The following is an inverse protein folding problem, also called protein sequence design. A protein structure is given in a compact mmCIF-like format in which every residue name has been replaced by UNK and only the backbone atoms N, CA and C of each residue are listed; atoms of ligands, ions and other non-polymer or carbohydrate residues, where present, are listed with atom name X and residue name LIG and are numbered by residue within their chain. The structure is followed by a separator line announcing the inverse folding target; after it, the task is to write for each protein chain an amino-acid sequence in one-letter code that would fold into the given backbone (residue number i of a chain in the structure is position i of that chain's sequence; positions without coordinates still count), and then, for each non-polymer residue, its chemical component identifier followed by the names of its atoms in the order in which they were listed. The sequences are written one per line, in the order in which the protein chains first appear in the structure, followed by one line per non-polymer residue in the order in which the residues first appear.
data_IF_645583008244
#
_entry.id   IF_645583008244
#
_cell.length_a   1.000
_cell.length_b   1.000
_cell.length_c   1.000
_cell.angle_alpha   90.00
_cell.angle_beta   90.00
_cell.angle_gamma   90.00
#
_symmetry.space_group_name_H-M   'P 1'
#
loop_
_entity.id
_entity.type
_entity.pdbx_description
1 polymer ?
#
# COMPACT_ATOMS: atom_id res chain seq x y z
N UNK A 1 1.29 -14.45 25.62
CA UNK A 1 0.90 -14.05 24.33
C UNK A 1 1.16 -13.27 23.72
N UNK A 2 2.50 -13.39 22.61
CA UNK A 2 2.89 -12.08 21.40
C UNK A 2 1.92 -11.73 20.46
N UNK A 3 2.23 -10.69 20.34
CA UNK A 3 1.03 -9.65 19.06
C UNK A 3 1.46 -10.83 17.47
N UNK A 4 0.58 -10.55 17.03
CA UNK A 4 0.77 -11.17 15.10
C UNK A 4 0.47 -9.93 14.64
N UNK A 5 1.63 -9.15 13.75
CA UNK A 5 1.31 -8.11 12.87
C UNK A 5 0.35 -8.66 11.81
N UNK A 6 0.14 -9.77 11.61
CA UNK A 6 -0.82 -10.43 10.51
C UNK A 6 -2.28 -10.94 10.79
N UNK A 7 -2.18 -10.37 11.74
CA UNK A 7 -3.76 -10.74 12.11
C UNK A 7 -4.19 -9.30 12.22
N UNK A 8 -5.32 -8.89 11.66
CA UNK A 8 -6.13 -7.94 11.75
C UNK A 8 -6.71 -7.30 13.07
N UNK A 9 -7.49 -8.43 13.69
CA UNK A 9 -7.84 -8.25 14.67
C UNK A 9 -6.89 -7.52 15.96
N UNK A 10 -5.60 -8.40 16.28
CA UNK A 10 -5.12 -8.31 17.02
C UNK A 10 -4.30 -7.04 16.78
N UNK A 11 -3.63 -6.47 15.44
CA UNK A 11 -3.22 -5.34 15.22
C UNK A 11 -4.08 -3.93 15.57
N UNK A 12 -5.41 -4.22 15.14
CA UNK A 12 -6.68 -3.47 15.37
C UNK A 12 -6.68 -3.29 16.61
N UNK A 13 -6.41 -4.32 17.91
CA UNK A 13 -7.07 -3.86 18.86
C UNK A 13 -5.80 -3.45 19.81
N UNK A 14 -4.49 -3.69 19.02
CA UNK A 14 -3.28 -2.98 19.56
C UNK A 14 -3.07 -1.44 19.27
N UNK A 15 -3.57 -1.03 17.66
CA UNK A 15 -3.26 -0.01 17.10
C UNK A 15 -4.08 1.24 17.84
N UNK A 16 -5.71 0.59 18.01
CA UNK A 16 -7.00 1.39 18.66
C UNK A 16 -6.12 1.75 20.18
N UNK A 17 -5.69 1.08 21.38
CA UNK A 17 -5.83 0.95 22.07
C UNK A 17 -4.64 2.10 22.26
N UNK A 18 -3.19 1.76 21.71
CA UNK A 18 -2.50 2.70 21.73
C UNK A 18 -2.33 3.88 21.67
N UNK A 19 -3.26 5.04 20.36
CA UNK A 19 -4.09 5.93 20.15
C UNK A 19 -4.93 5.91 21.21
N UNK A 20 -6.04 5.28 21.66
CA UNK A 20 -6.58 5.91 23.01
C UNK A 20 -5.64 6.39 24.23
N UNK A 21 -4.45 5.92 24.60
CA UNK A 21 -3.12 5.77 25.43
C UNK A 21 -3.02 7.68 24.99
N UNK A 22 -1.81 7.86 23.65
CA UNK A 22 -1.45 8.85 23.78
C UNK A 22 -2.67 9.72 23.72
N UNK A 23 -3.69 9.74 23.45
CA UNK A 23 -4.99 10.70 23.34
C UNK A 23 -5.48 11.22 24.51
N UNK A 24 -5.44 9.91 25.93
CA UNK A 24 -5.75 10.59 26.87
C UNK A 24 -4.51 11.03 28.00
N UNK A 25 -2.76 10.36 27.19
CA UNK A 25 -2.17 10.59 28.15
C UNK A 25 -1.27 11.54 27.25
N UNK A 26 -1.51 13.07 27.25
CA UNK A 26 0.26 13.37 26.32
C UNK A 26 1.17 13.42 26.56
N UNK A 27 1.77 12.94 27.83
CA UNK A 27 2.88 12.44 28.76
C UNK A 27 3.63 11.33 27.88
N UNK A 28 2.24 10.67 27.58
CA UNK A 28 2.99 9.27 26.57
C UNK A 28 3.85 9.67 25.28
N UNK A 29 4.78 10.77 25.47
CA UNK A 29 5.26 11.12 24.20
C UNK A 29 6.75 10.39 23.86
N UNK A 30 7.40 9.99 22.64
CA UNK A 30 8.70 9.64 22.48
C UNK A 30 9.78 9.94 23.68
N UNK A 31 9.84 10.98 24.57
CA UNK A 31 10.55 11.35 25.73
C UNK A 31 10.51 9.99 26.94
N UNK A 32 9.63 9.09 27.31
CA UNK A 32 9.52 8.51 27.91
C UNK A 32 9.97 7.20 27.57
N UNK A 33 11.32 6.74 27.97
CA UNK A 33 11.90 5.32 27.92
C UNK A 33 10.84 4.31 27.89
N UNK A 34 9.98 4.35 28.09
CA UNK A 34 8.70 3.11 28.08
C UNK A 34 8.03 2.93 26.66
N UNK A 35 7.86 3.97 26.95
CA UNK A 35 6.92 4.58 25.37
C UNK A 35 8.00 4.15 24.12
N UNK A 36 9.05 4.63 24.40
CA UNK A 36 10.15 4.48 22.93
C UNK A 36 10.67 3.04 23.08
N UNK A 37 10.89 2.07 23.77
CA UNK A 37 10.92 0.65 24.01
C UNK A 37 9.88 0.03 23.61
N UNK A 38 7.78 0.48 23.63
CA UNK A 38 7.30 0.03 23.12
C UNK A 38 6.77 0.48 21.77
N UNK A 39 7.44 1.06 21.07
CA UNK A 39 7.01 1.57 20.04
C UNK A 39 8.76 1.12 18.79
N UNK A 40 9.61 0.81 19.54
CA UNK A 40 11.12 0.05 19.09
C UNK A 40 10.44 -1.45 18.91
N UNK A 41 9.55 -2.32 19.78
CA UNK A 41 9.50 -3.33 19.88
C UNK A 41 8.30 -3.76 19.16
N UNK A 42 7.50 -2.99 18.54
CA UNK A 42 6.45 -2.97 17.84
C UNK A 42 7.26 -3.11 16.13
N UNK A 43 7.54 -1.97 16.13
CA UNK A 43 8.77 -2.10 15.08
C UNK A 43 9.72 -3.29 14.25
N UNK A 44 10.18 -3.59 15.69
CA UNK A 44 10.83 -4.60 15.33
C UNK A 44 10.35 -5.66 15.29
N UNK A 45 8.88 -6.01 15.69
CA UNK A 45 8.08 -7.18 15.19
C UNK A 45 7.56 -7.25 13.36
N UNK A 46 7.06 -6.00 13.50
CA UNK A 46 6.86 -5.83 12.37
C UNK A 46 8.14 -6.03 11.16
N UNK A 47 9.05 -5.63 11.17
CA UNK A 47 10.19 -6.12 10.29
C UNK A 47 9.92 -7.77 10.42
N UNK A 48 10.24 -8.49 11.57
CA UNK A 48 10.33 -9.76 12.04
C UNK A 48 9.71 -10.78 10.98
N UNK A 49 8.41 -9.82 10.93
CA UNK A 49 7.18 -10.63 10.11
C UNK A 49 7.02 -10.33 8.95
N UNK A 50 8.31 -8.84 8.17
CA UNK A 50 8.30 -8.74 6.72
C UNK A 50 9.04 -9.63 6.30
N UNK A 51 10.47 -9.91 7.44
CA UNK A 51 11.46 -11.31 6.73
C UNK A 51 10.89 -12.55 6.76
N UNK A 52 10.11 -12.82 7.69
CA UNK A 52 9.22 -14.73 7.93
C UNK A 52 8.33 -14.90 7.50
N UNK A 53 7.40 -13.81 7.43
CA UNK A 53 5.89 -13.89 6.79
C UNK A 53 5.23 -13.82 5.60
N UNK A 54 6.41 -12.65 5.02
CA UNK A 54 6.17 -12.36 3.58
C UNK A 54 6.87 -12.89 2.41
N UNK A 55 5.38 -13.75 1.66
CA UNK A 55 6.71 -14.04 0.71
C UNK A 55 5.51 -13.72 -0.97
N UNK A 56 6.51 -13.96 -1.72
CA UNK A 56 6.32 -13.33 -3.41
C UNK A 56 6.39 -13.80 -3.93
N UNK A 57 5.52 -14.88 -4.80
CA UNK A 57 6.04 -16.20 -5.48
C UNK A 57 6.39 -15.67 -7.10
N UNK A 58 7.28 -15.89 -7.72
CA UNK A 58 7.96 -15.57 -9.26
C UNK A 58 7.11 -16.65 -9.73
N UNK A 59 6.07 -16.50 -10.64
CA UNK A 59 5.65 -17.05 -11.95
C UNK A 59 6.28 -16.96 -12.94
N UNK A 60 6.86 -18.05 -13.58
CA UNK A 60 6.82 -17.65 -15.21
C UNK A 60 5.32 -17.10 -15.92
N UNK A 61 5.36 -17.12 -16.86
CA UNK A 61 3.83 -16.19 -17.51
C UNK A 61 2.81 -17.92 -17.80
N UNK A 62 3.82 -18.62 -18.69
CA UNK A 62 3.23 -19.55 -19.25
C UNK A 62 2.78 -20.32 -17.83
N UNK A 63 3.29 -20.90 -16.72
CA UNK A 63 2.97 -21.25 -16.07
C UNK A 63 1.44 -20.10 -15.18
N UNK A 64 1.09 -19.25 -15.33
CA UNK A 64 -0.25 -18.22 -14.81
C UNK A 64 -0.80 -18.68 -15.86
N UNK A 65 -0.62 -18.98 -17.07
CA UNK A 65 -1.59 -19.16 -17.99
C UNK A 65 -2.24 -20.48 -17.92
N UNK A 66 -1.29 -21.32 -17.36
CA UNK A 66 -1.89 -22.86 -17.51
C UNK A 66 -2.66 -23.27 -16.02
N UNK A 67 -1.78 -22.56 -14.99
CA UNK A 67 -2.87 -23.40 -13.40
C UNK A 67 -3.46 -22.53 -13.16
N UNK A 68 -4.60 -22.73 -12.61
CA UNK A 68 -5.38 -22.09 -11.66
C UNK A 68 -5.06 -21.70 -10.30
N UNK A 69 -4.55 -22.92 -9.85
CA UNK A 69 -3.94 -23.51 -8.44
C UNK A 69 -2.77 -22.14 -8.22
N UNK A 70 -1.39 -21.86 -9.20
CA UNK A 70 -1.04 -20.68 -9.46
C UNK A 70 -1.14 -19.56 -9.36
N UNK A 71 -2.30 -18.83 -9.98
CA UNK A 71 -3.14 -17.91 -10.05
C UNK A 71 -3.55 -17.82 -8.87
N UNK A 72 -4.30 -18.75 -8.05
CA UNK A 72 -5.31 -18.82 -6.77
C UNK A 72 -4.35 -18.55 -5.95
N UNK A 73 -2.88 -18.91 -5.82
CA UNK A 73 -1.96 -18.49 -4.73
C UNK A 73 -0.88 -17.08 -4.46
N UNK A 74 -0.83 -17.03 -5.90
CA UNK A 74 -0.49 -15.35 -6.24
C UNK A 74 -1.95 -15.10 -5.87
N UNK A 75 -3.21 -14.64 -6.45
CA UNK A 75 -3.59 -13.77 -5.90
C UNK A 75 -3.56 -14.02 -4.05
N UNK A 76 -4.09 -15.31 -3.11
CA UNK A 76 -3.96 -14.85 -1.90
C UNK A 76 -2.45 -14.10 -1.52
N UNK A 77 -1.49 -14.71 -2.22
CA UNK A 77 -0.20 -13.47 -1.46
C UNK A 77 -0.09 -12.40 -1.57
N UNK A 78 -0.77 -12.12 -3.09
CA UNK A 78 -1.25 -10.66 -3.11
C UNK A 78 -2.25 -9.72 -1.93
N UNK A 79 -3.14 -10.69 -1.38
CA UNK A 79 -4.30 -9.97 -0.66
C UNK A 79 -3.62 -9.74 0.58
N UNK A 80 -2.61 -11.04 0.72
CA UNK A 80 -2.38 -11.15 2.42
C UNK A 80 -1.05 -10.17 2.29
N UNK A 81 -0.46 -9.65 1.33
CA UNK A 81 0.07 -8.70 1.65
C UNK A 81 -0.10 -7.25 1.83
N UNK A 82 -1.01 -7.11 0.73
CA UNK A 82 -1.97 -5.70 0.98
C UNK A 82 -2.62 -5.75 2.68
N UNK A 83 -3.02 -7.02 3.10
CA UNK A 83 -3.71 -6.96 4.88
C UNK A 83 -2.20 -6.37 5.46
N UNK A 84 -1.15 -6.71 5.41
CA UNK A 84 -0.33 -6.28 6.29
C UNK A 84 0.41 -5.22 6.04
N UNK A 85 -0.16 -4.76 4.72
CA UNK A 85 0.38 -3.51 4.58
C UNK A 85 -0.41 -2.60 5.69
N UNK A 86 -2.34 -2.83 5.23
CA UNK A 86 -3.06 -2.16 5.65
C UNK A 86 -2.44 -1.85 7.41
N UNK A 87 -2.13 -3.13 8.30
CA UNK A 87 -2.44 -3.31 9.16
C UNK A 87 -1.46 -2.76 9.85
N UNK A 88 0.33 -2.65 9.54
CA UNK A 88 1.51 -1.63 9.43
C UNK A 88 0.83 -0.38 9.56
N UNK A 89 -0.33 0.66 8.82
CA UNK A 89 -0.37 1.73 8.42
C UNK A 89 -1.69 2.14 9.76
N UNK A 90 -1.90 1.21 10.46
CA UNK A 90 -2.65 1.43 11.48
C UNK A 90 -1.80 2.28 12.63
N UNK A 91 -0.88 2.06 12.73
CA UNK A 91 0.63 2.88 13.45
C UNK A 91 0.67 4.49 13.16
N UNK A 92 0.05 4.77 11.71
CA UNK A 92 0.09 5.83 11.34
C UNK A 92 0.33 6.93 12.75
N UNK A 93 0.73 7.87 13.36
CA UNK A 93 0.77 8.85 14.21
C UNK A 93 1.35 7.97 15.69
N UNK A 94 1.43 7.15 15.64
CA UNK A 94 2.49 6.45 16.69
C UNK A 94 3.70 6.02 16.71
N UNK A 95 4.36 5.78 15.12
CA UNK A 95 5.41 5.60 14.76
C UNK A 95 5.71 6.85 13.71
N UNK A 96 7.35 7.59 13.83
CA UNK A 96 7.27 8.83 12.62
C UNK A 96 7.66 7.93 11.57
N UNK A 97 6.51 9.04 10.32
CA UNK A 97 6.82 8.71 9.19
C UNK A 97 7.62 8.56 8.53
N UNK A 98 8.49 8.59 8.52
CA UNK A 98 9.75 8.28 8.20
C UNK A 98 10.08 6.36 8.38
N UNK A 99 10.03 6.20 9.61
CA UNK A 99 9.87 5.04 9.93
C UNK A 99 8.69 3.84 9.15
N UNK A 100 7.36 4.62 9.18
CA UNK A 100 6.00 3.78 9.08
C UNK A 100 5.93 3.86 7.53
N UNK A 101 6.89 4.63 7.21
CA UNK A 101 7.06 4.97 5.11
C UNK A 101 8.13 3.79 4.92
N UNK A 102 8.97 3.64 5.12
CA UNK A 102 10.26 2.59 5.10
C UNK A 102 9.91 1.33 5.29
N UNK A 103 8.88 0.75 6.22
CA UNK A 103 7.98 -0.32 6.61
C UNK A 103 7.18 -0.43 5.58
N UNK A 104 6.16 0.02 5.40
CA UNK A 104 5.08 0.17 4.65
C UNK A 104 5.38 0.50 3.05
N UNK A 105 6.09 1.42 2.74
CA UNK A 105 6.11 1.44 1.16
C UNK A 105 7.02 0.82 0.67
N UNK A 106 8.84 1.04 1.38
CA UNK A 106 9.92 0.40 0.96
C UNK A 106 9.64 -1.27 0.74
N UNK A 107 9.70 -1.46 2.32
CA UNK A 107 10.07 -3.22 2.49
C UNK A 107 9.32 -4.03 2.47
N UNK A 108 7.83 -3.32 1.80
CA UNK A 108 6.19 -4.30 1.88
C UNK A 108 6.09 -3.84 0.37
N UNK A 109 5.73 -2.36 0.34
CA UNK A 109 4.86 -2.47 -1.39
C UNK A 109 5.69 -2.42 -2.20
N UNK A 110 6.71 -1.79 -2.37
CA UNK A 110 7.93 -2.02 -3.06
C UNK A 110 8.54 -3.17 -3.64
N UNK A 111 9.08 -3.77 -2.62
CA UNK A 111 9.96 -5.26 -2.90
C UNK A 111 8.75 -6.39 -3.21
N UNK A 112 7.52 -6.19 -2.19
CA UNK A 112 6.79 -7.49 -2.51
C UNK A 112 5.34 -7.28 -3.49
N UNK A 113 4.47 -6.46 -3.12
CA UNK A 113 3.19 -6.38 -2.98
C UNK A 113 3.40 -5.70 -4.82
N UNK A 114 4.06 -4.89 -5.03
CA UNK A 114 4.69 -4.62 -6.61
C UNK A 114 4.96 -5.74 -7.64
N UNK A 115 5.85 -6.03 -6.92
CA UNK A 115 6.14 -7.67 -8.27
C UNK A 115 5.04 -8.68 -8.26
N UNK A 116 3.83 -8.98 -7.11
CA UNK A 116 2.89 -9.13 -7.02
C UNK A 116 1.71 -8.69 -7.70
N UNK A 117 1.66 -7.66 -8.36
CA UNK A 117 1.12 -6.54 -9.32
C UNK A 117 1.40 -6.94 -10.29
N UNK A 118 2.60 -7.04 -10.81
CA UNK A 118 2.88 -7.03 -11.93
C UNK A 118 2.93 -8.66 -12.54
N UNK A 119 3.01 -9.92 -11.90
CA UNK A 119 3.10 -10.87 -12.10
C UNK A 119 1.32 -11.19 -12.45
N UNK A 120 0.32 -10.49 -11.58
CA UNK A 120 -1.29 -10.73 -11.92
C UNK A 120 -2.00 -10.08 -13.09
N UNK A 121 -0.88 -9.01 -13.68
CA UNK A 121 -1.61 -8.56 -15.17
C UNK A 121 -2.46 -7.67 -14.62
N UNK A 122 -3.52 -6.98 -15.91
CA UNK A 122 -3.82 -6.13 -15.40
C UNK A 122 -5.88 -6.23 -15.22
N UNK A 123 -6.05 -7.76 -15.08
CA UNK A 123 -6.80 -8.00 -14.42
C UNK A 123 -7.30 -7.71 -12.77
N UNK A 124 -8.43 -7.15 -12.86
CA UNK A 124 -8.71 -7.04 -11.18
C UNK A 124 -7.82 -6.23 -10.47
N UNK A 125 -6.70 -5.36 -11.49
CA UNK A 125 -5.80 -4.24 -11.02
C UNK A 125 -6.24 -3.13 -10.34
N UNK A 126 -7.40 -2.39 -11.04
CA UNK A 126 -8.21 -1.30 -10.25
C UNK A 126 -8.32 -1.37 -8.99
N UNK A 127 -8.71 -2.98 -8.33
CA UNK A 127 -9.28 -3.22 -7.08
C UNK A 127 -7.99 -3.14 -6.45
N UNK A 128 -7.19 -3.80 -6.44
CA UNK A 128 -5.57 -4.12 -5.45
C UNK A 128 -5.37 -2.80 -5.57
N UNK A 129 -4.82 -1.95 -6.45
CA UNK A 129 -4.42 -0.53 -6.78
C UNK A 129 -5.12 0.65 -5.40
N UNK A 130 -6.34 0.19 -5.67
CA UNK A 130 -7.32 0.76 -4.79
C UNK A 130 -7.03 0.70 -3.29
N UNK A 131 -7.26 -0.53 -2.93
CA UNK A 131 -7.12 -1.60 -1.64
C UNK A 131 -5.63 -0.87 -1.46
N UNK A 132 -4.47 -0.90 -2.18
CA UNK A 132 -3.21 0.30 -1.27
C UNK A 132 -3.70 1.70 -1.20
N UNK A 133 -3.55 2.34 -2.48
CA UNK A 133 -4.26 3.62 -2.38
C UNK A 133 -4.80 4.11 -1.07
N UNK A 134 -6.37 3.68 -1.19
CA UNK A 134 -6.97 4.31 0.15
C UNK A 134 -6.49 3.95 1.29
N UNK A 135 -5.89 3.25 2.03
CA UNK A 135 -5.32 2.77 2.89
C UNK A 135 -4.13 4.13 3.59
N UNK A 136 -3.45 4.93 2.54
CA UNK A 136 -2.88 5.75 2.86
C UNK A 136 -3.19 6.77 4.16
N UNK A 137 -2.44 6.95 4.70
CA UNK A 137 -2.43 8.31 6.08
C UNK A 137 -2.72 9.47 5.21
N UNK A 138 -4.08 10.44 5.22
CA UNK A 138 -4.26 11.42 4.07
C UNK A 138 -3.32 12.50 4.62
N UNK A 139 -2.46 12.47 5.39
CA UNK A 139 -1.36 13.35 5.92
C UNK A 139 -0.27 13.38 4.83
N UNK A 140 0.00 12.37 4.48
CA UNK A 140 1.15 12.31 3.74
C UNK A 140 0.76 12.77 2.22
N UNK A 141 -0.44 12.87 1.86
CA UNK A 141 -0.70 13.19 0.67
C UNK A 141 -1.20 15.16 0.72
N UNK A 142 -1.19 15.76 2.27
CA UNK A 142 -1.13 16.63 2.42
C UNK A 142 0.27 17.51 2.12
N UNK A 143 1.38 17.33 1.52
CA UNK A 143 2.26 18.10 1.24
C UNK A 143 2.23 19.30 1.58
N UNK A 144 3.06 20.21 2.04
CA UNK A 144 2.98 21.65 1.99
C UNK A 144 3.04 22.54 0.52
N UNK A 145 3.96 21.66 -0.28
CA UNK A 145 4.15 22.34 -1.82
C UNK A 145 3.04 21.97 -2.34
N UNK A 146 2.31 20.92 -2.35
CA UNK A 146 0.95 20.37 -2.90
C UNK A 146 1.34 19.66 -4.44
N UNK A 147 2.41 19.71 -4.84
CA UNK A 147 2.95 19.69 -6.77
C UNK A 147 3.38 18.36 -6.56
N UNK A 148 3.73 17.30 -5.65
CA UNK A 148 4.42 15.84 -6.05
C UNK A 148 3.74 14.62 -4.77
N UNK A 149 3.19 13.26 -5.61
CA UNK A 149 3.47 12.32 -4.88
C UNK A 149 4.53 12.32 -3.93
N UNK A 150 4.55 11.19 -3.14
CA UNK A 150 5.57 10.57 -2.70
C UNK A 150 6.14 9.44 -3.64
N UNK A 151 8.02 10.12 -3.12
CA UNK A 151 8.54 9.19 -4.48
C UNK A 151 8.64 7.73 -4.35
N UNK A 152 8.16 7.00 -3.30
CA UNK A 152 7.81 5.94 -2.72
C UNK A 152 6.71 5.34 -3.80
N UNK A 153 6.00 6.12 -4.21
CA UNK A 153 4.49 5.68 -4.76
C UNK A 153 5.00 5.90 -6.66
N UNK A 154 5.97 5.97 -6.71
CA UNK A 154 6.59 6.24 -8.53
C UNK A 154 6.78 4.64 -8.92
N UNK A 155 7.05 3.87 -8.60
CA UNK A 155 6.92 2.21 -8.66
C UNK A 155 5.26 1.88 -9.00
N UNK A 156 4.25 2.51 -8.08
CA UNK A 156 2.91 2.23 -8.04
C UNK A 156 2.74 2.96 -9.96
N UNK A 157 2.69 4.52 -9.51
CA UNK A 157 2.33 5.29 -10.66
C UNK A 157 2.81 4.34 -12.13
N UNK A 158 3.71 4.22 -12.14
CA UNK A 158 4.23 3.61 -13.82
C UNK A 158 3.35 1.66 -13.79
N UNK A 159 3.27 1.52 -12.96
CA UNK A 159 1.86 0.04 -13.11
C UNK A 159 0.64 0.76 -13.39
N UNK A 160 0.54 1.96 -12.76
CA UNK A 160 -0.92 2.43 -13.12
C UNK A 160 -0.99 2.60 -14.79
N UNK A 161 -0.06 3.39 -15.23
CA UNK A 161 0.02 3.75 -16.69
C UNK A 161 -0.01 2.31 -17.85
N UNK A 162 0.75 1.27 -16.76
CA UNK A 162 0.90 0.28 -17.96
C UNK A 162 -0.50 -0.43 -18.05
N UNK A 163 -1.33 -0.41 -16.46
CA UNK A 163 -2.87 -0.97 -16.89
C UNK A 163 -3.42 -0.01 -17.68
N UNK A 164 -3.72 1.14 -17.37
CA UNK A 164 -4.27 2.07 -18.30
C UNK A 164 -4.12 2.03 -20.12
N UNK A 165 -2.87 1.77 -20.21
CA UNK A 165 -2.46 0.95 -21.70
C UNK A 165 -3.40 -0.19 -21.75
N UNK A 166 -3.44 -1.39 -21.49
CA UNK A 166 -4.25 -2.06 -21.48
C UNK A 166 -5.92 -2.18 -21.03
N UNK A 167 -6.02 -1.68 -20.35
CA UNK A 167 -7.43 -1.22 -20.13
C UNK A 167 -7.76 -0.42 -21.51
N UNK A 168 -7.38 0.53 -22.33
CA UNK A 168 -7.75 1.18 -23.32
C UNK A 168 -7.30 0.29 -24.27
N UNK A 169 -6.76 -0.97 -24.79
CA UNK A 169 -6.61 -1.54 -25.65
C UNK A 169 -8.02 -2.69 -25.57
N UNK A 170 -8.61 -3.07 -24.22
CA UNK A 170 -10.02 -3.32 -23.97
C UNK A 170 -10.87 -2.91 -24.14
N UNK A 171 -11.02 -1.73 -24.00
CA UNK A 171 -11.77 -1.23 -24.31
C UNK A 171 -12.74 -0.75 -22.67
N UNK A 172 -12.17 -0.56 -21.61
CA UNK A 172 -12.52 -0.84 -20.62
C UNK A 172 -12.79 0.69 -19.89
N UNK A 173 -13.20 1.25 -20.45
CA UNK A 173 -13.22 2.51 -20.48
C UNK A 173 -13.82 3.21 -18.52
N UNK A 174 -14.59 2.18 -17.83
CA UNK A 174 -14.99 2.66 -16.27
C UNK A 174 -13.57 2.34 -15.28
N UNK A 175 -12.85 1.35 -15.97
CA UNK A 175 -11.61 0.88 -14.88
C UNK A 175 -10.42 2.19 -15.29
N UNK A 176 -10.44 2.88 -16.41
CA UNK A 176 -9.52 3.49 -16.57
C UNK A 176 -9.58 4.97 -16.05
N UNK A 177 -10.98 5.69 -15.97
CA UNK A 177 -12.17 6.65 -15.24
C UNK A 177 -10.98 6.48 -13.78
N UNK A 178 -11.12 5.15 -13.67
CA UNK A 178 -10.95 4.37 -12.19
C UNK A 178 -9.30 4.43 -11.37
N UNK A 179 -8.52 4.32 -12.63
CA UNK A 179 -7.06 4.43 -12.36
C UNK A 179 -7.26 5.79 -12.31
N UNK A 180 -8.01 7.08 -13.18
CA UNK A 180 -7.69 8.16 -13.00
C UNK A 180 -7.87 9.18 -11.79
N UNK A 181 -8.77 8.78 -11.07
CA UNK A 181 -9.41 8.98 -9.96
C UNK A 181 -7.99 8.33 -9.20
N UNK A 182 -7.70 7.29 -8.68
CA UNK A 182 -6.15 7.06 -7.87
C UNK A 182 -5.37 8.06 -7.92
N UNK A 183 -4.73 8.22 -9.62
CA UNK A 183 -3.56 8.75 -9.69
C UNK A 183 -3.90 10.40 -9.14
N UNK A 184 -5.04 11.13 -9.13
CA UNK A 184 -5.34 12.48 -8.97
C UNK A 184 -5.76 12.13 -7.17
N UNK A 185 -6.03 10.88 -6.48
CA UNK A 185 -6.51 11.00 -4.57
C UNK A 185 -4.71 11.05 -4.41
N UNK A 186 -3.95 10.40 -5.14
CA UNK A 186 -2.53 10.40 -4.49
C UNK A 186 -1.33 11.66 -4.69
N UNK A 187 -1.97 12.67 -5.39
CA UNK A 187 -1.49 13.93 -5.66
C UNK A 187 -0.52 13.32 -6.66
N UNK A 188 -0.66 12.20 -7.84
CA UNK A 188 0.35 12.08 -9.08
C UNK A 188 -0.23 13.01 -10.13
N UNK A 189 -0.20 14.09 -10.20
CA UNK A 189 -0.48 14.69 -11.29
C UNK A 189 0.58 14.83 -12.63
N UNK A 190 1.59 14.60 -12.61
CA UNK A 190 2.65 14.41 -13.84
C UNK A 190 1.89 13.23 -14.22
N UNK A 191 1.27 11.88 -13.41
CA UNK A 191 0.95 10.90 -14.39
C UNK A 191 -0.51 10.57 -14.76
N UNK A 192 -1.17 11.36 -13.70
CA UNK A 192 -2.59 11.86 -13.92
C UNK A 192 -2.93 12.87 -15.09
N UNK A 193 -2.34 14.11 -15.65
CA UNK A 193 -2.18 14.53 -16.70
C UNK A 193 -1.84 14.05 -18.09
N UNK A 194 -0.86 12.99 -17.88
CA UNK A 194 -0.16 12.27 -19.11
C UNK A 194 -1.85 11.50 -19.45
N UNK A 195 -2.31 10.82 -18.65
CA UNK A 195 -3.17 9.78 -18.78
C UNK A 195 -4.78 10.31 -19.29
N UNK A 196 -4.83 11.77 -19.00
CA UNK A 196 -5.63 12.56 -19.41
C UNK A 196 -5.59 13.02 -20.78
N UNK A 197 -4.43 13.07 -21.32
CA UNK A 197 -4.37 14.06 -22.89
C UNK A 197 -3.91 12.44 -23.28
N UNK A 198 -2.90 11.54 -23.20
CA UNK A 198 -3.28 9.98 -23.64
C UNK A 198 -4.82 9.56 -24.58
N UNK A 199 -5.48 9.60 -23.28
CA UNK A 199 -6.52 8.36 -23.75
C UNK A 199 -8.01 10.22 -23.84
N UNK A 200 -7.66 11.10 -23.58
CA UNK A 200 -8.90 12.08 -23.81
C UNK A 200 -9.53 11.58 -23.33
N UNK A 201 -9.36 11.95 -21.74
CA UNK A 201 -10.25 11.60 -20.37
C UNK A 201 -10.59 12.94 -19.79
N UNK A 202 -11.59 13.17 -18.77
CA UNK A 202 -11.91 14.54 -18.61
C UNK A 202 -10.70 14.30 -16.81
N UNK A 203 -10.07 15.34 -16.18
CA UNK A 203 -9.84 15.49 -14.93
C UNK A 203 -10.80 15.29 -13.98
N UNK A 204 -10.79 14.33 -12.89
CA UNK A 204 -11.85 14.23 -11.86
C UNK A 204 -11.90 15.50 -11.11
N UNK A 205 -12.78 16.45 -10.72
CA UNK A 205 -12.83 17.83 -10.17
C UNK A 205 -12.46 17.19 -8.81
#
# INVERSE_FOLDING_TARGET
MVWDPVSKTQTHNLATLLHGLVDTYPTLNTSSKNTATLLKSISLRINVSLDEDTFMPLFANDLLLKSVEARSFLHRQIWSNIKLYQNILQFSCLLSDSKLRHLALDSLLNRYIMLGLQCAGPDGCLKRIKAVTDALPSHWLKTPDGEKALPELENLCRFIRSCAKAFHQSNNRDELKGLLRVLVSIHAHDHATWMSEEFSLRMPK
#
